data_IF_667380199752
#
_entry.id   IF_667380199752
#
_cell.length_a   1.000
_cell.length_b   1.000
_cell.length_c   1.000
_cell.angle_alpha   90.00
_cell.angle_beta   90.00
_cell.angle_gamma   90.00
#
_symmetry.space_group_name_H-M   'P 1'
#
loop_
_entity.id
_entity.type
_entity.pdbx_description
1 polymer ?
#
# COMPACT_ATOMS: atom_id res chain seq x y z
N UNK A 1 -20.99 14.75 -4.69
CA UNK A 1 -19.87 14.44 -4.93
C UNK A 1 -19.43 14.37 -6.43
N UNK A 2 -18.69 15.12 -6.25
CA UNK A 2 -17.80 15.66 -7.84
C UNK A 2 -17.12 13.96 -8.11
N UNK A 3 -17.65 13.37 -9.57
CA UNK A 3 -16.58 12.74 -9.74
C UNK A 3 -15.06 12.82 -10.10
N UNK A 4 -14.67 14.24 -10.65
CA UNK A 4 -13.75 14.95 -10.83
C UNK A 4 -13.15 15.82 -9.83
N UNK A 5 -11.67 15.52 -9.29
CA UNK A 5 -11.20 15.95 -8.03
C UNK A 5 -9.69 16.91 -8.86
N UNK A 6 -9.94 18.08 -8.92
CA UNK A 6 -8.75 18.90 -9.45
C UNK A 6 -7.86 19.29 -8.47
N UNK A 7 -6.55 18.55 -7.99
CA UNK A 7 -5.73 18.63 -7.07
C UNK A 7 -5.76 20.36 -7.44
N UNK A 8 -5.25 20.67 -5.75
CA UNK A 8 -4.70 21.71 -5.29
C UNK A 8 -2.99 21.91 -4.53
N UNK A 9 -3.09 20.56 -3.85
CA UNK A 9 -2.01 20.68 -3.17
C UNK A 9 -1.70 18.67 -3.07
N UNK A 10 -0.59 18.65 -3.32
CA UNK A 10 -0.09 17.48 -3.30
C UNK A 10 1.47 16.89 -2.22
N UNK A 11 1.04 16.00 -1.56
CA UNK A 11 2.32 15.69 -0.35
C UNK A 11 3.41 14.62 -1.38
N UNK A 12 4.60 14.58 -1.53
CA UNK A 12 5.05 14.07 -2.23
C UNK A 12 6.33 13.46 -1.70
N UNK A 13 6.71 12.40 -1.04
CA UNK A 13 7.68 11.88 -0.41
C UNK A 13 8.17 10.50 -1.12
N UNK A 14 9.09 10.66 -1.77
CA UNK A 14 9.68 9.37 -2.88
C UNK A 14 11.34 8.93 -2.40
N UNK A 15 11.81 7.59 -2.30
CA UNK A 15 12.70 7.33 -2.33
C UNK A 15 12.98 7.11 -4.00
N UNK A 16 12.91 6.22 -4.53
CA UNK A 16 12.55 6.28 -6.44
C UNK A 16 12.06 7.83 -6.85
N UNK A 17 13.34 8.38 -7.47
CA UNK A 17 12.74 9.58 -8.21
C UNK A 17 12.70 9.71 -9.56
N UNK A 18 12.62 8.46 -9.99
CA UNK A 18 11.72 7.88 -11.70
C UNK A 18 10.37 8.75 -11.87
N UNK A 19 11.01 9.96 -12.91
CA UNK A 19 9.30 10.26 -13.16
C UNK A 19 9.32 11.80 -11.98
N UNK A 20 10.14 12.09 -11.34
CA UNK A 20 9.87 13.22 -9.93
C UNK A 20 9.62 14.62 -10.93
N UNK A 21 10.87 15.20 -11.24
CA UNK A 21 10.97 16.07 -12.11
C UNK A 21 9.53 16.48 -12.83
N UNK A 22 9.48 15.92 -13.50
CA UNK A 22 8.84 16.07 -14.54
C UNK A 22 7.26 16.13 -14.43
N UNK A 23 6.58 15.20 -13.34
CA UNK A 23 5.25 15.02 -12.44
C UNK A 23 5.50 16.47 -11.25
N UNK A 24 6.68 16.89 -10.87
CA UNK A 24 6.70 18.04 -10.38
C UNK A 24 6.37 19.25 -11.03
N UNK A 25 6.95 19.83 -12.24
CA UNK A 25 6.68 20.91 -13.12
C UNK A 25 5.01 20.81 -13.20
N UNK A 26 4.57 19.13 -14.18
CA UNK A 26 3.06 19.32 -14.24
C UNK A 26 2.47 19.48 -13.54
N UNK A 27 2.66 19.38 -12.01
CA UNK A 27 1.63 19.86 -10.75
C UNK A 27 1.76 21.40 -10.86
N UNK A 28 2.88 22.08 -10.48
CA UNK A 28 3.82 23.14 -10.49
C UNK A 28 2.85 24.50 -11.60
N UNK A 29 2.80 23.87 -13.32
CA UNK A 29 2.40 24.35 -13.90
C UNK A 29 1.13 24.80 -13.83
N UNK A 30 0.41 23.67 -13.22
CA UNK A 30 -0.85 24.04 -13.04
C UNK A 30 -1.65 24.33 -11.55
N UNK A 31 -0.36 25.22 -11.01
CA UNK A 31 -0.91 25.75 -9.65
C UNK A 31 -1.27 24.78 -8.20
N UNK A 32 -0.44 23.31 -8.77
CA UNK A 32 -1.07 22.56 -7.24
C UNK A 32 0.62 22.93 -6.36
N UNK A 33 0.26 23.52 -4.97
CA UNK A 33 0.84 23.18 -4.35
C UNK A 33 1.75 22.05 -3.77
N UNK A 34 3.21 21.82 -3.95
CA UNK A 34 4.02 20.46 -3.60
C UNK A 34 4.13 20.88 -2.45
N UNK A 35 3.84 19.73 -1.17
CA UNK A 35 4.44 19.37 -0.08
C UNK A 35 5.37 18.50 -0.38
N UNK A 36 6.98 18.34 0.16
CA UNK A 36 7.91 17.19 0.33
C UNK A 36 8.66 17.81 1.36
N UNK A 37 9.30 16.68 1.86
CA UNK A 37 10.74 16.73 3.06
C UNK A 37 11.88 15.84 2.50
N UNK A 38 12.58 16.22 2.87
CA UNK A 38 14.14 15.89 2.76
C UNK A 38 14.78 15.60 1.40
N UNK A 39 15.46 14.18 0.69
CA UNK A 39 15.22 14.13 -0.46
C UNK A 39 14.94 14.67 -1.93
N UNK A 40 13.46 14.56 -1.35
CA UNK A 40 12.38 14.80 -2.24
C UNK A 40 12.24 16.38 -2.52
N UNK A 41 12.27 16.74 -1.35
CA UNK A 41 11.81 18.21 -1.57
C UNK A 41 13.47 18.79 -2.13
N UNK A 42 14.35 18.87 -1.78
CA UNK A 42 15.72 18.86 -2.70
C UNK A 42 15.85 18.50 -3.75
N UNK A 43 15.70 17.46 -4.07
CA UNK A 43 15.39 17.19 -5.37
C UNK A 43 14.22 18.14 -7.02
N UNK A 44 13.71 18.35 -5.89
CA UNK A 44 12.53 19.16 -6.67
C UNK A 44 12.91 20.62 -6.96
N UNK A 45 13.59 21.07 -5.57
CA UNK A 45 14.38 22.61 -5.54
C UNK A 45 15.40 22.56 -6.25
N UNK A 46 16.17 21.50 -6.66
CA UNK A 46 17.30 21.86 -7.61
C UNK A 46 16.87 22.18 -9.04
N UNK A 47 16.15 21.41 -9.24
CA UNK A 47 15.38 21.14 -10.77
C UNK A 47 14.41 22.53 -11.23
N UNK A 48 14.45 23.57 -9.87
CA UNK A 48 13.42 24.47 -10.43
C UNK A 48 11.77 24.88 -10.07
N UNK A 49 11.52 23.56 -9.55
CA UNK A 49 9.95 23.21 -8.92
C UNK A 49 9.41 23.54 -7.76
N UNK A 50 8.88 24.68 -7.71
CA UNK A 50 8.27 25.19 -6.62
C UNK A 50 7.69 24.51 -5.51
N UNK A 51 8.51 24.46 -4.32
CA UNK A 51 7.93 23.12 -3.64
C UNK A 51 8.20 23.83 -1.83
N UNK A 52 6.96 23.50 -1.15
CA UNK A 52 6.89 23.95 0.30
C UNK A 52 7.71 22.79 1.06
N UNK A 53 8.44 23.06 2.06
CA UNK A 53 8.70 21.91 2.87
C UNK A 53 7.70 21.17 3.67
N UNK A 54 7.43 20.01 4.46
CA UNK A 54 6.30 20.02 5.34
C UNK A 54 6.00 20.40 6.72
N UNK A 55 7.22 20.86 7.21
CA UNK A 55 7.28 21.59 8.55
C UNK A 55 7.06 23.05 8.16
N UNK A 56 7.34 23.53 7.23
CA UNK A 56 6.47 25.13 6.94
C UNK A 56 5.09 24.63 6.83
N UNK A 57 4.84 23.83 6.66
CA UNK A 57 3.15 23.34 6.49
C UNK A 57 2.65 23.31 7.29
N UNK A 58 3.24 22.69 8.68
CA UNK A 58 2.97 21.60 10.08
C UNK A 58 3.35 22.91 10.99
N UNK A 59 3.91 23.54 10.87
CA UNK A 59 4.61 24.53 12.11
C UNK A 59 5.24 23.40 12.74
N UNK A 60 5.65 22.29 12.86
CA UNK A 60 6.62 21.27 13.05
C UNK A 60 7.84 20.64 12.55
N UNK A 61 8.73 20.71 13.62
CA UNK A 61 9.91 20.62 13.15
C UNK A 61 10.32 19.04 12.85
N UNK A 62 11.40 18.37 11.98
CA UNK A 62 11.61 16.97 12.09
C UNK A 62 12.51 16.79 13.50
N UNK A 63 11.86 15.39 14.19
CA UNK A 63 12.22 14.99 15.07
C UNK A 63 12.96 13.86 14.94
N UNK A 64 13.67 13.07 16.02
CA UNK A 64 14.00 11.85 16.20
C UNK A 64 14.52 11.44 15.16
N UNK A 65 16.06 11.90 14.57
CA UNK A 65 16.36 11.40 13.44
C UNK A 65 15.71 11.22 12.08
N UNK A 66 14.42 11.88 12.17
CA UNK A 66 13.38 11.87 10.77
C UNK A 66 12.62 10.67 10.77
N UNK A 67 12.59 10.09 12.35
CA UNK A 67 11.59 8.65 12.55
C UNK A 67 9.98 9.96 12.58
N UNK A 68 10.26 10.97 12.82
CA UNK A 68 8.83 11.47 13.03
C UNK A 68 8.80 12.81 12.50
N UNK A 69 8.32 13.16 11.03
CA UNK A 69 8.31 14.54 10.51
C UNK A 69 7.02 14.44 9.58
N UNK A 70 6.16 13.49 9.55
CA UNK A 70 4.69 13.44 8.58
C UNK A 70 3.96 13.43 9.79
N UNK A 71 4.03 12.35 10.80
CA UNK A 71 2.53 11.84 11.68
C UNK A 71 2.41 13.01 12.63
N UNK A 72 1.88 14.34 11.60
CA UNK A 72 1.39 15.18 12.84
C UNK A 72 -0.48 15.08 11.98
N UNK A 73 -1.21 16.06 12.76
CA UNK A 73 -2.69 16.02 12.69
C UNK A 73 -2.85 17.24 11.25
N UNK A 74 -1.66 18.17 10.78
CA UNK A 74 -1.77 18.73 9.99
C UNK A 74 -1.89 18.30 8.38
N UNK A 75 -0.60 17.13 8.67
CA UNK A 75 -0.78 16.60 7.35
C UNK A 75 -2.07 14.81 7.39
N UNK A 76 -2.01 14.32 8.26
CA UNK A 76 -3.06 13.29 8.41
C UNK A 76 -4.36 13.57 8.55
N UNK A 77 -4.65 15.03 8.81
CA UNK A 77 -6.24 15.66 8.85
C UNK A 77 -6.56 16.39 7.55
N UNK A 78 -5.44 16.38 6.98
CA UNK A 78 -5.64 17.36 5.22
C UNK A 78 -5.70 15.82 4.31
N UNK A 79 -5.29 14.77 4.96
CA UNK A 79 -5.65 13.33 4.31
C UNK A 79 -6.89 13.21 4.44
N UNK A 80 -7.57 12.59 5.20
CA UNK A 80 -8.53 12.06 6.10
C UNK A 80 -9.78 13.18 6.10
N UNK A 81 -9.62 13.65 6.34
CA UNK A 81 -10.80 15.03 6.07
C UNK A 81 -11.75 14.79 5.02
N UNK A 82 -13.03 14.81 5.76
CA UNK A 82 -14.11 14.47 4.61
C UNK A 82 -14.60 15.47 4.20
N UNK A 83 -14.83 15.20 2.77
CA UNK A 83 -14.93 16.93 2.22
C UNK A 83 -16.67 17.50 1.93
N UNK A 84 -17.31 16.11 1.92
CA UNK A 84 -18.20 15.95 1.68
C UNK A 84 -19.14 16.16 2.90
N UNK A 85 -18.23 15.99 4.67
CA UNK A 85 -19.19 16.25 5.48
C UNK A 85 -18.95 17.50 6.52
N UNK A 86 -19.72 18.24 6.54
CA UNK A 86 -19.36 19.93 6.70
C UNK A 86 -19.33 19.68 8.63
N UNK A 87 -18.95 18.94 9.00
CA UNK A 87 -18.22 18.82 10.28
C UNK A 87 -16.70 18.67 10.36
N UNK A 88 -16.47 18.19 9.21
CA UNK A 88 -14.54 17.19 8.99
C UNK A 88 -14.52 18.63 8.67
N UNK A 89 -15.11 19.05 7.79
CA UNK A 89 -14.66 20.54 7.15
C UNK A 89 -15.06 21.80 7.98
N UNK A 90 -15.47 21.85 8.99
CA UNK A 90 -15.47 22.79 9.97
C UNK A 90 -14.22 22.40 10.92
N UNK A 91 -14.47 21.56 11.50
CA UNK A 91 -13.40 20.93 12.32
C UNK A 91 -11.65 21.28 11.65
N UNK A 92 -11.62 21.06 10.56
CA UNK A 92 -10.55 21.28 9.33
C UNK A 92 -10.09 23.11 9.20
N UNK A 93 -11.15 23.37 9.54
CA UNK A 93 -11.02 25.50 9.22
C UNK A 93 -10.23 25.59 10.86
N UNK A 94 -10.66 25.23 11.67
CA UNK A 94 -10.84 25.65 13.03
C UNK A 94 -9.59 25.20 13.90
N UNK A 95 -8.86 24.31 13.61
CA UNK A 95 -7.34 23.86 13.65
C UNK A 95 -6.20 23.98 12.01
N UNK A 96 -7.04 24.83 11.23
CA UNK A 96 -5.63 25.30 10.15
C UNK A 96 -5.29 24.18 9.29
N UNK A 97 -6.14 22.88 9.47
CA UNK A 97 -5.90 21.61 8.32
C UNK A 97 -6.17 22.15 6.70
N UNK A 98 -5.53 22.27 6.36
CA UNK A 98 -5.70 22.66 4.84
C UNK A 98 -5.57 21.12 4.25
N UNK A 99 -6.73 20.93 3.02
CA UNK A 99 -6.91 19.48 2.33
C UNK A 99 -5.58 19.06 1.54
N UNK A 100 -5.27 17.95 1.79
CA UNK A 100 -4.57 17.52 0.85
C UNK A 100 -4.98 16.31 -0.78
N UNK A 101 -5.29 16.36 -1.44
CA UNK A 101 -6.10 16.61 -2.78
C UNK A 101 -4.92 14.80 -3.69
N UNK A 102 -3.42 15.15 -3.51
CA UNK A 102 -2.67 14.13 -3.87
C UNK A 102 -2.01 13.45 -2.97
N UNK A 103 -1.07 11.85 -3.12
CA UNK A 103 -0.49 11.86 -2.61
C UNK A 103 0.80 10.85 -2.85
N UNK A 104 1.67 11.41 -3.09
CA UNK A 104 2.70 10.70 -3.94
C UNK A 104 3.75 10.31 -3.08
N UNK A 105 3.85 8.69 -2.32
CA UNK A 105 4.52 8.17 -1.52
C UNK A 105 5.16 6.70 -2.15
N UNK A 106 6.32 6.60 -2.62
CA UNK A 106 7.10 4.93 -2.89
C UNK A 106 7.99 4.50 -1.71
N UNK A 107 7.66 3.28 -1.21
CA UNK A 107 8.42 2.87 -0.12
C UNK A 107 9.49 2.37 -0.76
N UNK A 108 10.82 2.11 0.19
CA UNK A 108 11.95 2.05 -0.28
C UNK A 108 11.62 0.23 -0.43
N UNK A 109 11.95 -0.31 -1.46
CA UNK A 109 11.60 -1.78 -0.71
C UNK A 109 12.44 -2.51 0.24
N UNK A 110 12.00 -2.67 1.45
CA UNK A 110 12.64 -3.36 2.70
C UNK A 110 13.20 -4.83 2.14
N UNK A 111 12.90 -5.24 1.34
CA UNK A 111 13.08 -6.57 1.01
C UNK A 111 14.70 -6.34 -0.06
N UNK A 112 15.27 -4.58 -0.41
CA UNK A 112 16.31 -4.98 -1.19
C UNK A 112 17.18 -4.66 0.00
N UNK A 113 16.65 -3.85 1.06
CA UNK A 113 18.10 -3.12 1.82
C UNK A 113 18.55 -4.72 2.63
N UNK A 114 17.10 -5.67 3.36
CA UNK A 114 17.63 -6.91 3.59
C UNK A 114 18.61 -7.83 2.82
N UNK A 115 18.40 -7.70 1.64
CA UNK A 115 18.95 -8.39 0.11
C UNK A 115 20.51 -8.18 -0.11
N UNK A 116 20.78 -6.87 0.57
CA UNK A 116 21.97 -6.08 1.05
C UNK A 116 22.62 -6.87 2.25
N UNK A 117 22.51 -7.40 2.72
CA UNK A 117 23.44 -7.87 4.03
C UNK A 117 23.66 -6.86 4.64
N UNK A 118 22.24 -5.78 4.89
CA UNK A 118 22.54 -4.95 6.19
C UNK A 118 22.03 -5.67 7.19
N UNK A 119 22.83 -5.10 8.19
CA UNK A 119 23.29 -6.07 9.73
C UNK A 119 21.88 -5.59 10.64
N UNK A 120 21.63 -6.42 11.38
CA UNK A 120 19.92 -6.63 12.33
C UNK A 120 19.51 -4.96 12.38
N UNK A 121 20.26 -3.86 13.52
CA UNK A 121 19.91 -2.10 13.34
C UNK A 121 19.69 -1.45 12.09
N UNK A 122 20.67 -1.55 11.36
CA UNK A 122 20.58 -0.99 10.43
C UNK A 122 18.70 -1.29 9.45
N UNK A 123 18.47 -2.40 9.55
CA UNK A 123 17.32 -3.61 9.45
C UNK A 123 16.35 -2.45 9.56
N UNK A 124 16.23 -2.57 10.84
CA UNK A 124 15.50 -1.80 11.86
C UNK A 124 15.24 -0.20 11.84
N UNK A 125 16.17 0.39 11.29
CA UNK A 125 16.30 1.94 11.08
C UNK A 125 15.65 2.07 9.53
N UNK A 126 15.80 0.88 8.30
CA UNK A 126 15.13 1.02 7.30
C UNK A 126 13.38 0.89 7.21
N UNK A 127 12.92 1.02 8.46
CA UNK A 127 11.46 0.67 8.62
C UNK A 127 10.79 1.84 8.97
N UNK A 128 9.79 1.56 7.74
CA UNK A 128 9.27 3.24 7.61
C UNK A 128 7.90 2.85 8.46
N UNK A 129 7.82 3.91 9.14
CA UNK A 129 6.38 3.98 9.94
C UNK A 129 6.00 5.38 8.84
N UNK A 130 6.07 6.38 8.49
CA UNK A 130 5.20 7.59 8.21
C UNK A 130 4.70 7.55 6.22
N UNK A 131 5.79 6.39 5.67
CA UNK A 131 5.22 6.11 4.50
C UNK A 131 3.82 5.28 4.14
N UNK A 132 4.02 3.96 4.71
CA UNK A 132 2.75 3.02 5.19
C UNK A 132 1.45 4.07 6.09
N UNK A 133 1.80 4.96 6.63
CA UNK A 133 0.56 5.38 7.15
C UNK A 133 0.04 6.91 6.32
N UNK A 134 0.84 7.41 5.72
CA UNK A 134 0.31 8.17 4.73
C UNK A 134 -0.39 7.94 3.37
N UNK A 135 0.22 6.25 3.27
CA UNK A 135 -0.30 6.02 1.97
C UNK A 135 -1.83 5.40 2.21
N UNK A 136 -2.04 5.01 3.47
CA UNK A 136 -3.13 4.09 4.28
C UNK A 136 -4.25 5.52 4.06
N UNK A 137 -3.58 6.51 4.85
CA UNK A 137 -4.40 7.25 4.76
C UNK A 137 -5.41 8.10 3.57
N UNK A 138 -4.51 7.88 2.69
CA UNK A 138 -4.79 9.02 1.60
C UNK A 138 -5.89 7.65 0.81
N UNK A 139 -5.46 6.24 0.75
CA UNK A 139 -6.33 5.34 0.33
C UNK A 139 -7.38 4.64 1.07
N UNK A 140 -7.62 5.46 2.48
CA UNK A 140 -8.89 5.32 2.66
C UNK A 140 -9.82 5.93 2.35
N UNK A 141 -9.58 7.77 2.20
CA UNK A 141 -9.89 9.07 1.50
C UNK A 141 -9.96 8.93 0.26
N UNK A 142 -9.99 8.09 -0.43
CA UNK A 142 -10.02 7.46 -1.76
C UNK A 142 -11.55 8.45 -2.85
N UNK A 143 -12.12 8.78 -2.15
CA UNK A 143 -13.24 9.36 -1.70
C UNK A 143 -12.76 10.77 -2.70
N UNK A 144 -11.84 11.77 -1.95
CA UNK A 144 -11.37 13.00 -1.80
C UNK A 144 -9.91 13.01 -2.62
N UNK A 145 -8.70 11.57 -2.09
CA UNK A 145 -7.54 12.09 -2.40
C UNK A 145 -7.24 10.79 -3.59
N UNK A 146 -6.08 11.34 -4.37
CA UNK A 146 -5.64 10.23 -5.18
C UNK A 146 -4.03 9.55 -4.87
N UNK A 147 -3.76 8.59 -4.12
CA UNK A 147 -2.64 8.11 -3.90
C UNK A 147 -1.82 7.26 -5.10
N UNK A 148 -0.53 7.30 -4.95
CA UNK A 148 0.19 7.42 -5.69
C UNK A 148 1.63 6.29 -5.50
N UNK A 149 0.99 5.65 -5.68
CA UNK A 149 2.31 4.45 -4.42
C UNK A 149 3.96 3.86 -5.44
N UNK A 150 3.80 4.23 -6.94
CA UNK A 150 4.70 3.59 -7.71
C UNK A 150 5.00 4.83 -8.99
N UNK A 151 6.26 4.67 -9.39
CA UNK A 151 6.52 5.76 -10.55
C UNK A 151 5.68 6.02 -11.86
N UNK A 152 4.86 4.47 -12.01
CA UNK A 152 4.22 4.24 -13.22
C UNK A 152 2.63 5.06 -13.26
N UNK A 153 2.25 5.18 -12.23
CA UNK A 153 0.83 6.27 -11.87
C UNK A 153 0.68 7.84 -12.03
N UNK A 154 2.48 8.27 -12.38
CA UNK A 154 2.32 9.82 -12.34
C UNK A 154 2.19 10.13 -13.89
N UNK A 155 2.49 9.04 -14.69
CA UNK A 155 1.85 9.13 -16.49
C UNK A 155 0.81 8.77 -16.59
N UNK A 156 0.01 7.92 -15.61
CA UNK A 156 -1.92 7.56 -15.77
C UNK A 156 -2.31 8.98 -15.51
N UNK A 157 -1.61 9.71 -13.79
CA UNK A 157 -2.32 10.39 -13.23
C UNK A 157 -2.66 11.77 -14.35
N UNK A 158 -1.43 12.17 -14.78
CA UNK A 158 -0.50 13.25 -15.41
C UNK A 158 -1.75 13.01 -16.93
N UNK A 159 -1.95 12.23 -17.63
CA UNK A 159 -2.94 12.11 -18.55
C UNK A 159 -4.37 11.98 -18.35
N UNK A 160 -4.82 11.59 -17.22
CA UNK A 160 -6.32 11.77 -16.79
C UNK A 160 -6.57 13.64 -16.22
N UNK A 161 -5.28 14.19 -15.47
CA UNK A 161 -5.47 15.28 -14.69
C UNK A 161 -5.46 16.08 -16.32
N UNK A 162 -5.07 16.22 -17.12
CA UNK A 162 -4.83 16.66 -18.93
C UNK A 162 -6.59 16.66 -19.28
N UNK A 163 -6.71 15.38 -19.35
CA UNK A 163 -8.27 14.86 -20.34
C UNK A 163 -9.41 15.58 -18.84
N UNK A 164 -9.17 15.66 -18.70
CA UNK A 164 -10.27 15.46 -17.15
C UNK A 164 -10.73 16.78 -16.47
N UNK A 165 -9.47 17.47 -16.21
CA UNK A 165 -9.03 18.42 -15.52
C UNK A 165 -9.36 18.04 -14.10
N UNK A 166 -9.12 16.99 -13.96
CA UNK A 166 -8.74 16.35 -12.53
C UNK A 166 -8.68 14.78 -12.06
N UNK A 167 -8.64 14.24 -11.08
CA UNK A 167 -8.33 12.79 -10.53
C UNK A 167 -9.87 12.08 -10.73
N UNK A 168 -9.94 10.91 -11.41
CA UNK A 168 -11.60 10.54 -11.50
C UNK A 168 -12.11 9.52 -10.21
N UNK A 169 -12.79 9.21 -9.74
CA UNK A 169 -12.83 8.23 -8.95
C UNK A 169 -13.12 6.60 -8.79
N UNK A 170 -12.83 6.05 -10.04
CA UNK A 170 -12.70 5.35 -10.83
C UNK A 170 -11.24 4.99 -10.00
N UNK A 171 -10.91 5.61 -10.51
CA UNK A 171 -9.10 5.87 -11.05
C UNK A 171 -8.45 6.36 -9.21
N UNK A 172 -9.35 7.43 -8.53
CA UNK A 172 -8.66 6.86 -6.94
C UNK A 172 -8.77 5.07 -6.41
N UNK A 173 -10.07 4.99 -6.84
CA UNK A 173 -10.36 3.39 -6.47
C UNK A 173 -9.28 2.31 -6.52
N UNK A 174 -9.26 2.46 -7.83
CA UNK A 174 -8.11 1.94 -8.67
C UNK A 174 -7.00 1.64 -7.65
N UNK A 175 -6.21 2.93 -7.68
CA UNK A 175 -5.14 3.53 -7.32
C UNK A 175 -4.96 3.17 -4.99
N UNK A 176 -6.04 3.47 -4.85
CA UNK A 176 -6.13 2.35 -3.42
C UNK A 176 -6.15 1.40 -3.57
N UNK A 177 -6.84 0.76 -4.10
CA UNK A 177 -6.26 -1.21 -4.28
C UNK A 177 -4.80 -1.56 -4.21
N UNK A 178 -4.58 -0.91 -5.13
CA UNK A 178 -2.87 -0.92 -5.15
C UNK A 178 -1.87 -0.53 -4.07
N UNK A 179 -2.72 0.21 -3.56
CA UNK A 179 -1.87 0.88 -1.99
C UNK A 179 -2.03 0.12 -1.39
N UNK A 180 -2.63 -0.26 -0.99
CA UNK A 180 -3.30 -1.34 -0.10
C UNK A 180 -2.79 -2.52 0.32
N UNK A 181 -2.79 -3.19 -1.09
CA UNK A 181 -1.82 -4.07 -2.06
C UNK A 181 -0.28 -4.23 -1.77
N UNK A 182 0.13 -3.17 -1.84
CA UNK A 182 1.66 -2.43 -1.72
C UNK A 182 2.15 -2.41 -0.03
N UNK A 183 0.78 -1.88 0.68
CA UNK A 183 1.37 -1.93 2.59
C UNK A 183 1.52 -3.34 3.02
N UNK A 184 0.34 -4.30 2.42
CA UNK A 184 0.00 -5.48 2.65
C UNK A 184 1.91 -6.08 2.00
N UNK A 185 2.26 -6.18 0.79
CA UNK A 185 3.48 -6.58 0.53
C UNK A 185 4.44 -5.91 1.43
N UNK A 186 4.72 -5.20 1.98
CA UNK A 186 5.68 -4.37 3.25
C UNK A 186 5.68 -4.72 4.26
N UNK A 187 4.68 -5.01 5.00
CA UNK A 187 4.09 -5.90 6.21
C UNK A 187 4.75 -7.24 5.92
N UNK A 188 4.24 -8.15 5.03
CA UNK A 188 4.65 -9.25 4.77
C UNK A 188 6.39 -9.88 4.96
N UNK A 189 6.74 -8.85 4.01
CA UNK A 189 8.23 -8.42 4.30
C UNK A 189 8.94 -8.15 5.57
N UNK A 190 8.33 -7.51 6.26
CA UNK A 190 8.79 -7.35 7.56
C UNK A 190 8.50 -8.52 8.59
N UNK A 191 7.36 -9.27 8.83
CA UNK A 191 7.55 -10.03 9.29
C UNK A 191 7.99 -11.15 9.20
N UNK A 192 7.77 -11.54 7.77
CA UNK A 192 8.58 -12.91 6.90
C UNK A 192 10.36 -12.94 7.69
N UNK A 193 11.12 -11.26 7.92
CA UNK A 193 12.33 -11.08 8.19
C UNK A 193 12.25 -11.28 9.77
N UNK A 194 11.14 -10.83 10.74
CA UNK A 194 11.82 -10.93 11.97
C UNK A 194 11.64 -12.38 12.22
N UNK A 195 10.40 -13.30 11.59
CA UNK A 195 10.76 -14.68 11.50
C UNK A 195 11.57 -15.60 11.62
N UNK A 196 12.67 -14.89 10.75
CA UNK A 196 14.16 -15.67 10.47
C UNK A 196 14.96 -14.95 11.63
N UNK A 197 15.10 -13.98 11.82
CA UNK A 197 16.01 -13.26 12.71
C UNK A 197 15.96 -14.56 14.25
N UNK A 198 14.73 -14.87 14.35
CA UNK A 198 14.07 -15.62 15.38
C UNK A 198 14.29 -16.97 15.59
N UNK A 199 15.26 -17.50 14.35
CA UNK A 199 15.21 -18.83 13.93
C UNK A 199 13.68 -19.48 13.87
N UNK A 200 13.00 -18.96 13.54
CA UNK A 200 11.14 -19.79 13.11
C UNK A 200 11.22 -19.94 11.83
N UNK A 201 11.32 -21.56 11.55
CA UNK A 201 10.82 -21.71 9.78
C UNK A 201 9.42 -21.65 9.78
N UNK A 202 8.54 -21.63 10.53
CA UNK A 202 7.13 -21.89 10.76
C UNK A 202 6.22 -20.74 11.87
N UNK A 203 6.54 -19.68 11.45
CA UNK A 203 5.69 -18.99 12.73
C UNK A 203 4.32 -19.29 12.59
N UNK A 204 3.72 -18.59 13.57
CA UNK A 204 2.41 -18.82 14.14
C UNK A 204 1.12 -18.10 13.46
N UNK A 205 1.99 -16.93 12.69
CA UNK A 205 1.51 -16.06 11.25
C UNK A 205 2.24 -15.82 10.16
N UNK A 206 1.76 -16.69 9.42
CA UNK A 206 2.49 -16.75 8.00
C UNK A 206 1.59 -15.86 6.96
N UNK A 207 2.32 -14.77 6.40
CA UNK A 207 1.82 -13.94 5.54
C UNK A 207 3.38 -14.02 3.88
N UNK A 208 2.61 -14.04 3.05
CA UNK A 208 2.66 -13.95 1.55
C UNK A 208 2.12 -12.80 0.83
N UNK A 209 2.72 -12.38 -0.02
CA UNK A 209 2.74 -11.51 -0.98
C UNK A 209 3.67 -11.53 -2.26
N UNK A 210 2.80 -11.24 -3.22
CA UNK A 210 3.34 -11.55 -4.84
C UNK A 210 2.59 -10.49 -5.65
N UNK A 211 3.49 -10.64 -7.13
CA UNK A 211 2.77 -10.07 -8.19
C UNK A 211 2.18 -10.86 -9.09
N UNK A 212 1.25 -10.83 -9.64
CA UNK A 212 1.04 -11.54 -10.95
C UNK A 212 2.23 -11.44 -12.22
N UNK A 213 2.50 -12.40 -12.21
CA UNK A 213 3.35 -13.09 -13.61
C UNK A 213 3.23 -13.09 -14.48
N UNK A 214 1.53 -14.51 -14.49
CA UNK A 214 1.17 -14.70 -16.30
C UNK A 214 -0.83 -15.27 -15.45
N UNK A 215 -1.19 -14.98 -16.17
CA UNK A 215 -2.45 -15.63 -16.21
C UNK A 215 -2.11 -17.03 -16.83
N UNK A 216 -2.46 -18.42 -16.43
CA UNK A 216 -2.89 -19.61 -17.25
C UNK A 216 -3.93 -20.09 -17.29
N UNK A 217 -4.07 -20.78 -18.52
CA UNK A 217 -5.50 -21.43 -19.50
C UNK A 217 -6.48 -21.97 -18.48
N UNK A 218 -6.07 -22.82 -17.52
CA UNK A 218 -6.63 -23.52 -16.65
C UNK A 218 -5.50 -24.24 -15.11
N UNK A 219 -5.83 -24.05 -13.88
CA UNK A 219 -5.05 -24.50 -12.61
C UNK A 219 -5.14 -26.06 -12.83
N UNK A 220 -4.99 -26.88 -12.09
CA UNK A 220 -4.93 -28.26 -12.41
C UNK A 220 -5.59 -28.90 -12.87
N UNK A 221 -7.19 -28.27 -13.03
CA UNK A 221 -8.55 -28.59 -13.59
C UNK A 221 -8.62 -27.62 -14.90
N UNK A 222 -9.67 -28.20 -15.67
CA UNK A 222 -9.72 -27.09 -16.90
C UNK A 222 -10.98 -26.39 -17.16
N UNK A 223 -11.50 -26.61 -15.73
CA UNK A 223 -12.99 -25.91 -15.14
C UNK A 223 -12.51 -24.49 -14.28
N UNK A 224 -11.08 -24.74 -13.65
CA UNK A 224 -10.28 -24.05 -12.30
C UNK A 224 -9.78 -23.02 -12.97
N UNK A 225 -9.53 -21.24 -12.53
CA UNK A 225 -8.80 -20.73 -13.03
C UNK A 225 -7.83 -20.49 -12.01
N UNK A 226 -6.76 -20.26 -12.63
CA UNK A 226 -5.25 -19.63 -11.60
C UNK A 226 -4.24 -19.26 -12.29
N UNK A 227 -3.70 -18.38 -11.27
CA UNK A 227 -2.67 -17.40 -11.68
C UNK A 227 -1.51 -18.03 -10.63
N UNK A 228 -0.06 -18.03 -11.65
CA UNK A 228 1.36 -18.00 -11.23
C UNK A 228 1.59 -16.62 -10.82
N UNK A 229 1.68 -16.55 -8.56
CA UNK A 229 1.96 -15.38 -8.36
C UNK A 229 3.84 -15.08 -8.53
N UNK A 230 4.37 -14.34 -8.52
CA UNK A 230 5.83 -14.67 -7.97
C UNK A 230 5.89 -13.98 -6.48
N UNK A 231 6.53 -14.92 -5.86
CA UNK A 231 7.02 -14.70 -4.14
C UNK A 231 8.15 -14.14 -4.45
N UNK A 232 8.76 -13.66 -3.37
CA UNK A 232 9.66 -12.99 -3.01
C UNK A 232 10.39 -14.02 -1.55
N UNK A 233 11.68 -14.66 -2.36
CA UNK A 233 12.44 -15.58 -0.97
C UNK A 233 12.51 -16.97 -1.86
N UNK A 234 13.11 -18.09 -1.05
CA UNK A 234 13.85 -19.25 -2.04
C UNK A 234 11.82 -20.40 -2.11
N UNK A 235 11.41 -19.97 -2.63
CA UNK A 235 10.25 -20.57 -3.13
C UNK A 235 10.47 -21.37 -4.39
N UNK A 236 11.62 -22.11 -4.72
CA UNK A 236 12.17 -22.93 -5.66
C UNK A 236 11.45 -24.33 -5.61
N UNK A 237 10.22 -24.46 -6.46
CA UNK A 237 9.72 -25.40 -6.66
C UNK A 237 9.27 -26.60 -5.34
N UNK A 238 7.81 -26.19 -5.37
CA UNK A 238 7.12 -27.18 -4.50
C UNK A 238 6.72 -28.33 -5.71
N UNK A 239 7.51 -29.22 -5.99
CA UNK A 239 7.02 -30.37 -6.81
C UNK A 239 6.20 -31.03 -5.13
N UNK A 240 5.28 -31.48 -5.30
CA UNK A 240 4.76 -32.51 -5.25
C UNK A 240 5.06 -33.96 -5.47
N UNK A 241 6.10 -34.00 -3.92
CA UNK A 241 6.56 -35.26 -3.66
C UNK A 241 5.23 -36.11 -3.56
N UNK A 242 4.84 -37.02 -4.76
CA UNK A 242 3.46 -37.82 -4.82
C UNK A 242 4.00 -39.18 -3.77
N UNK A 243 3.17 -38.80 -2.56
CA UNK A 243 3.01 -40.18 -1.85
C UNK A 243 1.17 -39.68 -0.99
N UNK A 244 0.33 -39.89 -1.62
CA UNK A 244 -0.71 -40.53 -1.22
C UNK A 244 -1.78 -38.99 -0.21
N UNK A 245 -2.28 -38.80 -0.66
CA UNK A 245 -3.34 -38.03 -0.40
C UNK A 245 -4.72 -39.32 0.13
N UNK A 246 -4.65 -39.65 1.53
CA UNK A 246 -5.63 -40.23 2.38
C UNK A 246 -6.59 -39.67 2.57
N UNK A 247 -7.63 -39.45 1.61
CA UNK A 247 -8.85 -38.49 1.74
C UNK A 247 -9.77 -39.19 3.45
N UNK A 248 -9.51 -37.83 4.12
CA UNK A 248 -10.15 -38.11 5.75
C UNK A 248 -12.19 -38.35 4.81
N UNK A 249 -12.70 -38.99 4.62
CA UNK A 249 -14.15 -38.83 4.81
C UNK A 249 -15.00 -39.84 5.98
N UNK A 250 -15.90 -39.27 6.34
CA UNK A 250 -16.73 -39.73 7.86
C UNK A 250 -16.86 -41.56 7.70
N UNK A 251 -16.33 -42.31 8.70
CA UNK A 251 -17.24 -43.33 8.78
C UNK A 251 -18.20 -43.52 9.09
N UNK A 252 -19.10 -43.64 8.55
CA UNK A 252 -20.51 -44.56 8.78
C UNK A 252 -20.19 -46.12 8.90
N UNK A 253 -20.55 -46.41 10.07
CA UNK A 253 -20.41 -47.18 10.65
C UNK A 253 -21.76 -48.44 10.06
N UNK A 254 -21.74 -49.72 9.10
CA UNK A 254 -22.34 -50.38 8.86
C UNK A 254 -22.74 -51.91 9.20
N UNK A 255 -23.60 -52.52 9.72
CA UNK A 255 -23.99 -53.82 9.75
C UNK A 255 -23.76 -54.12 11.34
N UNK A 256 -25.31 -54.77 11.91
CA UNK A 256 -25.57 -55.61 12.70
C UNK A 256 -26.95 -56.13 12.46
N UNK A 257 -27.20 -56.88 11.38
CA UNK A 257 -28.52 -57.64 11.71
C UNK A 257 -28.52 -58.24 12.63
N UNK A 258 -29.48 -58.17 13.96
CA UNK A 258 -29.76 -59.22 14.58
C UNK A 258 -31.59 -59.74 14.81
N UNK A 259 -32.04 -60.64 14.16
CA UNK A 259 -33.84 -60.92 14.02
C UNK A 259 -33.89 -61.15 15.88
N UNK A 260 -34.92 -60.32 16.33
CA UNK A 260 -35.70 -61.09 17.28
C UNK A 260 -36.97 -60.35 17.03
N UNK A 261 -38.35 -61.69 17.23
CA UNK A 261 -39.38 -61.50 16.93
C UNK A 261 -40.07 -61.01 18.19
N UNK A 262 -41.58 -60.52 18.05
CA UNK A 262 -43.13 -60.18 18.35
C UNK A 262 -43.04 -60.46 20.32
N UNK A 263 -43.51 -59.30 20.94
CA UNK A 263 -45.01 -60.14 21.47
C UNK A 263 -45.45 -58.48 22.01
N UNK A 264 -46.77 -58.23 22.00
CA UNK A 264 -47.91 -57.91 22.88
C UNK A 264 -47.40 -56.59 23.88
N UNK A 265 -48.46 -55.64 23.88
CA UNK A 265 -49.14 -54.70 25.16
C UNK A 265 -48.68 -53.24 24.82
#
# INVERSE_FOLDING_TARGET
MTDVIAPRRALISVSDKTGLIEFGRFLAARGVEILSTGGTAKALRDAGVPVKDVSDHTGFPEILDGRVKTLVPQVHGGILGRRDLAEHVAQMAAHEIAPIDLVAVNLYPFEATVAKGADFDDCIENIDIGGPAMIRSAAKNHAHVAVLTEPAHFAEVQAEITEAGGTKLATRRRLAAAAYARTAAYDAAISGWFAKQEGQEFPERLSFSGSLRQTLRYGENPQLTFLRPRFWGPLRHCRSSGQGLRSWAPQGTSAGKKTIKNSHL
#
